data_IF_134582193695
#
_entry.id   IF_134582193695
#
_cell.length_a   1.000
_cell.length_b   1.000
_cell.length_c   1.000
_cell.angle_alpha   90.00
_cell.angle_beta   90.00
_cell.angle_gamma   90.00
#
_symmetry.space_group_name_H-M   'P 1'
#
loop_
_entity.id
_entity.type
_entity.pdbx_description
1 polymer ?
#
# COMPACT_ATOMS: atom_id res chain seq x y z
N UNK A 1 14.84 -17.75 -29.62
CA UNK A 1 14.24 -17.23 -28.15
C UNK A 1 13.77 -18.19 -27.97
N UNK A 2 14.18 -18.70 -26.35
CA UNK A 2 13.51 -19.75 -26.02
C UNK A 2 12.13 -19.19 -25.20
N UNK A 3 10.81 -19.66 -26.08
CA UNK A 3 9.29 -19.24 -25.30
C UNK A 3 9.42 -19.29 -24.08
N UNK A 4 10.06 -20.12 -22.93
CA UNK A 4 10.20 -19.95 -21.36
C UNK A 4 10.79 -18.95 -21.04
N UNK A 5 11.77 -17.81 -21.81
CA UNK A 5 12.51 -16.89 -21.73
C UNK A 5 11.53 -16.02 -21.43
N UNK A 6 11.06 -15.75 -22.55
CA UNK A 6 10.16 -15.00 -23.06
C UNK A 6 8.83 -14.71 -21.69
N UNK A 7 8.24 -15.83 -21.04
CA UNK A 7 6.93 -15.68 -20.44
C UNK A 7 8.03 -15.68 -18.95
N UNK A 8 9.07 -16.39 -18.84
CA UNK A 8 9.86 -15.64 -17.78
C UNK A 8 10.16 -14.46 -16.97
N UNK A 9 10.26 -13.68 -18.53
CA UNK A 9 10.65 -12.12 -18.29
C UNK A 9 9.32 -11.85 -18.00
N UNK A 10 8.50 -12.12 -19.05
CA UNK A 10 7.74 -11.29 -18.26
C UNK A 10 6.39 -11.64 -17.26
N UNK A 11 6.58 -12.79 -16.69
CA UNK A 11 6.46 -12.98 -15.15
C UNK A 11 7.12 -12.43 -14.47
N UNK A 12 8.36 -12.11 -14.30
CA UNK A 12 9.13 -11.05 -13.19
C UNK A 12 8.82 -9.96 -13.53
N UNK A 13 8.68 -9.17 -14.60
CA UNK A 13 8.47 -7.87 -14.69
C UNK A 13 6.76 -7.70 -14.23
N UNK A 14 6.15 -8.56 -14.08
CA UNK A 14 4.57 -8.39 -13.50
C UNK A 14 4.42 -8.17 -12.19
N UNK A 15 5.66 -9.53 -11.39
CA UNK A 15 5.74 -9.71 -10.28
C UNK A 15 6.32 -8.30 -9.56
N UNK A 16 7.31 -7.66 -9.94
CA UNK A 16 7.84 -6.68 -9.66
C UNK A 16 6.92 -5.29 -9.90
N UNK A 17 6.45 -4.61 -10.53
CA UNK A 17 5.23 -3.77 -10.68
C UNK A 17 3.94 -4.51 -10.10
N UNK A 18 3.67 -5.67 -9.14
CA UNK A 18 2.88 -5.76 -8.47
C UNK A 18 3.30 -5.67 -6.68
N UNK A 19 5.06 -6.30 -6.57
CA UNK A 19 5.82 -5.41 -5.45
C UNK A 19 5.45 -3.82 -5.04
N UNK A 20 6.07 -3.55 -6.35
CA UNK A 20 5.64 -1.62 -6.42
C UNK A 20 3.81 -1.07 -5.89
N UNK A 21 3.71 -1.62 -6.72
CA UNK A 21 1.79 -1.32 -6.65
C UNK A 21 1.46 -1.23 -5.42
N UNK A 22 1.64 -2.69 -4.57
CA UNK A 22 1.32 -3.17 -3.12
C UNK A 22 2.26 -2.22 -2.30
N UNK A 23 3.67 -2.02 -2.32
CA UNK A 23 4.21 -1.06 -1.44
C UNK A 23 3.68 0.38 -1.51
N UNK A 24 2.79 1.13 -2.70
CA UNK A 24 2.32 2.16 -3.05
C UNK A 24 0.80 2.42 -2.37
N UNK A 25 0.28 1.15 -2.29
CA UNK A 25 -0.69 1.04 -1.45
C UNK A 25 -0.23 0.92 0.23
N UNK A 26 -0.12 0.10 0.50
CA UNK A 26 0.51 0.39 1.98
C UNK A 26 0.84 1.40 2.57
N UNK A 27 2.16 2.48 1.31
CA UNK A 27 2.19 3.78 2.29
C UNK A 27 0.93 5.05 2.11
N UNK A 28 0.18 4.43 1.40
CA UNK A 28 -0.73 5.71 1.37
C UNK A 28 -2.08 5.35 2.19
N UNK A 29 -2.18 4.03 2.69
CA UNK A 29 -3.12 3.93 3.82
C UNK A 29 -1.85 4.02 5.27
N UNK A 30 -0.53 4.13 5.57
CA UNK A 30 -0.33 5.03 6.62
C UNK A 30 -0.32 6.19 6.41
N UNK A 31 -0.02 6.69 5.28
CA UNK A 31 -0.39 8.25 5.06
C UNK A 31 -1.56 8.70 5.71
N UNK A 32 -2.55 8.22 5.39
CA UNK A 32 -3.97 8.50 5.91
C UNK A 32 -4.17 7.96 7.41
N UNK A 33 -3.70 6.78 7.38
CA UNK A 33 -3.52 6.52 9.07
C UNK A 33 -2.76 7.34 9.71
N UNK A 34 -2.23 7.97 9.38
CA UNK A 34 -1.20 8.96 10.63
C UNK A 34 -1.91 10.23 10.80
N UNK A 35 -2.68 10.81 9.79
CA UNK A 35 -3.04 12.06 9.41
C UNK A 35 -4.81 11.71 9.99
N UNK A 36 -5.52 10.75 10.24
CA UNK A 36 -6.44 10.43 10.51
C UNK A 36 -6.11 10.19 12.82
N UNK A 37 -5.11 9.75 13.08
CA UNK A 37 -4.52 9.84 13.97
C UNK A 37 -4.39 10.77 15.25
N UNK A 38 -3.73 11.78 14.46
CA UNK A 38 -3.49 13.62 14.72
C UNK A 38 -4.56 14.21 15.14
N UNK A 39 -5.70 13.65 13.81
CA UNK A 39 -7.10 14.09 14.29
C UNK A 39 -7.98 13.64 15.18
N UNK A 40 -7.97 12.32 15.47
CA UNK A 40 -8.67 11.56 16.57
C UNK A 40 -8.25 12.30 17.70
N UNK A 41 -6.75 12.50 17.98
CA UNK A 41 -6.06 12.98 18.89
C UNK A 41 -6.72 14.55 19.47
N UNK A 42 -7.07 15.42 18.04
CA UNK A 42 -7.07 16.77 18.32
C UNK A 42 -8.47 16.73 19.07
N UNK A 43 -9.88 16.01 18.08
CA UNK A 43 -11.24 16.15 18.64
C UNK A 43 -10.88 15.25 20.34
N UNK A 44 -10.42 14.49 20.27
CA UNK A 44 -10.59 13.71 22.13
C UNK A 44 -10.02 15.00 22.93
N UNK A 45 -8.86 15.78 22.56
CA UNK A 45 -8.56 17.13 23.43
C UNK A 45 -9.98 18.20 23.71
N UNK A 46 -10.51 18.36 21.94
CA UNK A 46 -11.58 19.71 21.99
C UNK A 46 -12.61 19.05 22.84
N UNK A 47 -13.13 18.02 22.97
CA UNK A 47 -14.24 17.32 23.39
C UNK A 47 -14.02 17.04 25.06
N UNK A 48 -12.44 16.75 25.10
CA UNK A 48 -12.70 16.49 26.73
C UNK A 48 -12.48 18.16 27.36
N UNK A 49 -11.92 19.16 26.86
CA UNK A 49 -12.01 20.43 27.52
C UNK A 49 -13.56 20.70 27.55
N UNK A 50 -13.97 20.65 26.13
CA UNK A 50 -15.97 20.82 26.28
C UNK A 50 -16.41 20.45 27.33
N UNK A 51 -16.41 19.61 27.69
CA UNK A 51 -16.48 18.57 28.95
C UNK A 51 -16.26 19.15 30.41
N UNK A 52 -15.06 19.28 30.49
CA UNK A 52 -14.73 20.20 31.89
C UNK A 52 -15.17 21.87 31.75
N UNK A 53 -14.65 23.04 30.69
CA UNK A 53 -15.73 24.05 29.96
C UNK A 53 -17.07 24.03 30.59
N UNK A 54 -18.12 22.69 30.29
CA UNK A 54 -19.16 23.10 30.28
C UNK A 54 -19.70 22.56 32.26
N UNK A 55 -18.50 21.99 32.88
CA UNK A 55 -18.80 21.27 34.15
C UNK A 55 -18.64 22.47 35.44
N UNK A 56 -17.15 23.37 34.81
CA UNK A 56 -16.95 24.57 35.51
C UNK A 56 -18.25 25.66 35.20
N UNK A 57 -19.11 25.70 34.47
CA UNK A 57 -20.08 26.67 34.57
C UNK A 57 -20.94 26.77 35.92
N UNK A 58 -20.86 25.16 36.73
CA UNK A 58 -21.54 24.69 37.61
C UNK A 58 -21.23 25.74 38.86
N UNK A 59 -19.44 26.20 38.60
CA UNK A 59 -19.02 26.68 40.14
C UNK A 59 -19.03 27.90 40.01
N UNK A 60 -18.53 28.66 38.71
CA UNK A 60 -18.02 29.93 38.07
C UNK A 60 -19.12 30.75 37.04
N UNK A 61 -19.74 31.72 37.85
CA UNK A 61 -20.77 32.97 37.22
C UNK A 61 -19.95 33.83 36.38
N UNK A 62 -19.46 33.85 35.60
CA UNK A 62 -18.63 34.82 34.78
C UNK A 62 -18.74 34.21 33.20
N UNK A 63 -19.26 35.74 32.83
CA UNK A 63 -19.77 35.55 31.23
C UNK A 63 -18.64 35.12 30.56
N UNK A 64 -17.42 35.67 30.55
CA UNK A 64 -16.43 34.95 29.87
C UNK A 64 -15.90 33.53 29.98
N UNK A 65 -16.24 32.73 31.13
CA UNK A 65 -16.49 31.40 30.95
C UNK A 65 -17.67 30.60 30.30
N UNK A 66 -18.82 31.33 30.28
CA UNK A 66 -20.01 30.71 29.48
C UNK A 66 -19.56 30.96 27.95
N UNK A 67 -19.31 32.42 27.81
CA UNK A 67 -18.79 32.97 26.00
C UNK A 67 -18.17 31.45 26.14
N UNK A 68 -16.74 31.41 26.64
CA UNK A 68 -15.61 30.72 26.32
C UNK A 68 -16.25 28.94 25.81
N UNK A 69 -16.84 28.46 26.33
CA UNK A 69 -17.13 27.28 26.98
C UNK A 69 -18.12 26.78 25.45
N UNK A 70 -19.25 27.68 25.31
CA UNK A 70 -20.27 27.62 24.14
C UNK A 70 -19.54 27.83 22.69
N UNK A 71 -18.57 28.67 22.82
CA UNK A 71 -17.20 28.56 21.12
C UNK A 71 -17.14 27.15 21.24
N UNK A 72 -16.43 26.89 22.57
CA UNK A 72 -15.80 25.58 22.27
C UNK A 72 -16.72 24.05 22.03
N UNK A 73 -17.92 24.67 22.76
CA UNK A 73 -18.58 23.35 22.63
C UNK A 73 -19.30 23.45 20.69
N UNK A 74 -19.26 24.53 20.51
CA UNK A 74 -19.73 24.97 18.70
C UNK A 74 -18.29 24.23 18.14
N UNK A 75 -17.49 24.25 18.44
CA UNK A 75 -16.07 24.05 18.02
C UNK A 75 -16.03 22.46 17.87
N UNK A 76 -15.87 21.78 18.79
CA UNK A 76 -16.03 20.77 18.97
C UNK A 76 -17.26 19.64 18.28
N UNK A 77 -18.84 20.17 17.95
CA UNK A 77 -19.38 19.67 17.64
C UNK A 77 -19.35 19.68 16.19
N UNK A 78 -18.80 20.68 15.42
CA UNK A 78 -18.69 20.60 14.44
C UNK A 78 -17.16 19.89 13.75
N UNK A 79 -16.30 19.98 14.77
CA UNK A 79 -15.00 18.97 14.04
C UNK A 79 -15.55 17.42 14.39
N UNK A 80 -16.44 17.41 14.95
CA UNK A 80 -17.09 16.03 15.22
C UNK A 80 -17.96 15.51 14.03
N UNK A 81 -19.20 16.44 13.67
CA UNK A 81 -19.82 16.76 12.66
C UNK A 81 -18.66 16.33 11.04
N UNK A 82 -17.72 17.02 11.26
CA UNK A 82 -16.80 17.38 9.63
C UNK A 82 -16.44 15.89 9.21
N UNK A 83 -15.87 15.12 11.02
CA UNK A 83 -15.47 14.15 11.04
C UNK A 83 -15.63 13.19 10.28
N UNK A 84 -17.44 13.13 10.65
CA UNK A 84 -18.57 11.97 10.34
C UNK A 84 -18.51 12.25 8.69
N UNK A 85 -18.74 12.99 8.47
CA UNK A 85 -18.15 13.69 6.56
C UNK A 85 -16.78 13.16 5.96
N UNK A 86 -16.35 12.81 6.48
CA UNK A 86 -14.63 11.91 6.02
C UNK A 86 -15.07 10.65 6.02
N UNK A 87 -15.07 10.36 4.53
CA UNK A 87 -14.96 8.91 4.73
C UNK A 87 -13.34 8.29 4.64
N UNK A 88 -12.41 9.04 5.74
CA UNK A 88 -11.21 8.49 6.13
C UNK A 88 -11.00 7.28 6.08
N UNK A 89 -11.59 6.71 7.19
CA UNK A 89 -11.58 5.63 7.63
C UNK A 89 -12.01 4.33 6.62
N UNK A 90 -13.15 4.29 6.03
CA UNK A 90 -13.22 3.50 4.88
C UNK A 90 -11.99 3.71 3.19
N UNK A 91 -11.49 4.88 3.18
CA UNK A 91 -10.28 5.14 2.16
C UNK A 91 -9.33 4.26 2.73
N UNK A 92 -9.00 4.90 4.19
CA UNK A 92 -7.73 3.79 4.98
C UNK A 92 -8.32 2.34 4.80
N UNK A 93 -9.28 1.78 4.95
CA UNK A 93 -9.48 0.47 4.63
C UNK A 93 -9.49 -0.10 3.12
N UNK A 94 -9.84 0.70 2.31
CA UNK A 94 -9.93 0.41 0.84
C UNK A 94 -8.49 0.35 0.66
N UNK A 95 -7.43 1.21 0.83
CA UNK A 95 -5.96 1.27 0.77
C UNK A 95 -5.22 0.02 1.31
N UNK A 96 -5.52 -0.32 2.28
CA UNK A 96 -5.39 -1.76 3.25
C UNK A 96 -5.78 -2.95 2.95
N UNK A 97 -6.84 -2.97 1.82
CA UNK A 97 -7.35 -4.09 1.37
C UNK A 97 -6.47 -4.37 0.03
N UNK A 98 -6.99 -3.58 -1.19
CA UNK A 98 -5.83 -3.67 -2.12
C UNK A 98 -4.71 -3.73 -1.85
N UNK A 99 -3.82 -3.16 -0.78
CA UNK A 99 -2.47 -3.78 -0.51
C UNK A 99 -2.40 -5.35 0.01
N UNK A 100 -3.23 -6.09 0.71
CA UNK A 100 -3.42 -7.10 1.05
C UNK A 100 -3.83 -8.19 -0.40
N UNK A 101 -4.20 -7.56 -1.49
CA UNK A 101 -5.15 -8.20 -2.43
C UNK A 101 -3.63 -8.34 -3.57
N UNK A 102 -2.74 -7.31 -3.59
CA UNK A 102 -1.54 -7.11 -4.47
C UNK A 102 -0.47 -8.05 -3.33
N UNK A 103 -0.28 -8.22 -2.47
CA UNK A 103 0.41 -9.07 -1.77
C UNK A 103 -0.07 -10.74 -1.89
N UNK A 104 -1.06 -10.82 -2.26
CA UNK A 104 -1.43 -12.05 -2.58
C UNK A 104 -1.06 -12.56 -3.91
N UNK A 105 -0.95 -11.18 -4.72
CA UNK A 105 -1.13 -11.83 -6.60
C UNK A 105 0.26 -11.93 -6.72
N UNK A 106 1.56 -11.30 -6.01
CA UNK A 106 2.67 -10.93 -5.35
C UNK A 106 3.28 -12.63 -5.52
N UNK A 107 2.64 -13.35 -3.91
CA UNK A 107 2.92 -14.72 -4.04
C UNK A 107 2.10 -15.37 -4.92
N UNK A 108 1.23 -15.48 -6.23
CA UNK A 108 0.94 -16.13 -6.60
C UNK A 108 1.88 -16.35 -8.41
N UNK A 109 2.29 -14.94 -8.52
CA UNK A 109 2.94 -14.63 -9.30
C UNK A 109 4.63 -15.43 -9.34
N UNK A 110 5.08 -15.25 -7.44
CA UNK A 110 6.35 -16.58 -7.18
C UNK A 110 6.06 -17.37 -7.31
N UNK A 111 4.88 -18.20 -7.22
CA UNK A 111 4.91 -19.63 -7.57
C UNK A 111 4.94 -19.84 -8.77
N UNK A 112 3.97 -19.13 -9.76
CA UNK A 112 4.58 -18.98 -11.23
C UNK A 112 5.74 -19.26 -11.91
N UNK A 113 6.75 -18.26 -10.80
CA UNK A 113 8.19 -18.51 -11.72
C UNK A 113 8.48 -19.75 -11.36
N UNK A 114 7.86 -20.47 -10.00
CA UNK A 114 8.97 -21.53 -9.24
C UNK A 114 8.42 -22.34 -10.54
N UNK A 115 7.15 -22.82 -10.94
CA UNK A 115 7.06 -23.59 -12.11
C UNK A 115 7.37 -23.40 -13.16
N UNK A 116 7.49 -22.37 -14.00
CA UNK A 116 8.41 -21.76 -14.86
C UNK A 116 9.73 -22.68 -15.03
N UNK A 117 10.50 -22.44 -13.93
CA UNK A 117 11.97 -22.68 -13.67
C UNK A 117 12.12 -24.15 -13.79
N UNK A 118 10.86 -24.82 -13.20
CA UNK A 118 10.98 -26.06 -12.94
C UNK A 118 10.75 -27.33 -14.14
N UNK A 119 10.14 -26.17 -15.23
CA UNK A 119 9.77 -26.84 -16.88
C UNK A 119 9.19 -27.91 -17.02
N UNK A 120 8.32 -28.30 -15.66
CA UNK A 120 7.32 -29.18 -15.19
C UNK A 120 6.00 -29.18 -16.33
N UNK A 121 5.72 -28.37 -16.93
CA UNK A 121 4.47 -27.95 -16.97
C UNK A 121 4.59 -27.46 -19.03
N UNK A 122 3.71 -27.81 -19.72
CA UNK A 122 3.54 -26.84 -20.98
C UNK A 122 3.85 -25.38 -20.91
N UNK A 123 4.22 -24.86 -21.69
CA UNK A 123 4.50 -23.78 -22.35
C UNK A 123 3.14 -22.99 -22.24
N UNK A 124 2.22 -23.54 -22.74
CA UNK A 124 0.60 -23.47 -23.02
C UNK A 124 -0.21 -22.95 -21.84
N UNK A 125 0.37 -24.17 -21.24
CA UNK A 125 -0.25 -24.44 -20.11
C UNK A 125 0.31 -22.95 -18.88
N UNK A 126 1.17 -22.88 -18.99
CA UNK A 126 1.45 -21.82 -18.24
C UNK A 126 1.53 -20.37 -18.35
N UNK A 127 0.88 -20.54 -20.20
CA UNK A 127 0.77 -18.91 -20.34
C UNK A 127 -0.76 -18.63 -20.09
N UNK A 128 -1.73 -19.73 -20.30
CA UNK A 128 -3.07 -20.21 -19.14
C UNK A 128 -2.81 -19.31 -18.07
N UNK A 129 -2.26 -19.87 -17.37
CA UNK A 129 -1.84 -19.59 -15.70
C UNK A 129 -1.37 -17.85 -15.97
N UNK A 130 -0.39 -17.45 -16.59
CA UNK A 130 0.08 -16.11 -16.59
C UNK A 130 -1.09 -15.14 -16.73
N UNK A 131 -2.29 -15.50 -18.11
CA UNK A 131 -3.51 -15.00 -18.18
C UNK A 131 -3.93 -14.65 -17.58
N UNK A 132 -4.52 -15.84 -16.77
CA UNK A 132 -5.21 -15.65 -15.55
C UNK A 132 -5.20 -15.20 -13.86
N UNK A 133 -4.14 -14.83 -14.03
CA UNK A 133 -2.82 -13.94 -13.17
C UNK A 133 -3.25 -12.44 -13.50
N UNK A 134 -3.15 -12.09 -14.49
CA UNK A 134 -3.36 -10.84 -15.54
C UNK A 134 -4.72 -10.15 -15.13
N UNK A 135 -5.82 -11.08 -15.02
CA UNK A 135 -7.21 -10.54 -15.08
C UNK A 135 -7.37 -10.51 -13.25
N UNK A 136 -6.91 -11.41 -12.89
CA UNK A 136 -7.31 -10.86 -11.67
C UNK A 136 -6.30 -9.74 -11.02
N UNK A 137 -5.42 -9.52 -11.36
CA UNK A 137 -4.72 -8.44 -11.57
C UNK A 137 -5.48 -6.76 -11.84
N UNK A 138 -5.82 -7.13 -12.98
CA UNK A 138 -6.48 -5.81 -13.84
C UNK A 138 -8.06 -5.82 -12.53
N UNK A 139 -8.18 -6.85 -12.58
CA UNK A 139 -9.25 -6.72 -11.30
C UNK A 139 -9.24 -6.04 -10.00
N UNK A 140 -7.87 -5.78 -9.64
CA UNK A 140 -7.51 -5.53 -8.07
C UNK A 140 -6.98 -4.03 -8.54
N UNK A 141 -6.46 -3.53 -10.02
CA UNK A 141 -6.34 -2.24 -9.97
C UNK A 141 -7.74 -1.09 -10.52
N UNK A 142 -8.42 -1.54 -11.31
CA UNK A 142 -9.91 -1.49 -11.68
C UNK A 142 -10.75 -0.57 -10.26
N UNK A 143 -10.45 -1.62 -8.63
CA UNK A 143 -10.86 -1.24 -7.79
C UNK A 143 -10.00 -0.48 -7.02
N UNK A 144 -8.74 -0.32 -7.42
CA UNK A 144 -7.68 0.15 -6.34
C UNK A 144 -8.43 1.78 -6.21
N UNK A 145 -8.09 2.25 -5.36
CA UNK A 145 -8.21 3.65 -4.54
C UNK A 145 -6.76 4.65 -5.35
N UNK A 146 -7.13 5.70 -5.70
CA UNK A 146 -6.39 6.82 -5.96
C UNK A 146 -5.02 7.00 -5.24
N UNK A 147 -4.07 6.81 -5.72
CA UNK A 147 -2.81 7.39 -4.61
C UNK A 147 -1.80 8.48 -4.66
N UNK A 148 -1.12 8.99 -3.92
CA UNK A 148 -0.67 9.90 -3.87
C UNK A 148 1.14 10.40 -4.11
N UNK A 149 1.57 11.06 -4.95
CA UNK A 149 2.98 11.06 -4.93
C UNK A 149 3.82 10.89 -4.02
N UNK A 150 3.57 11.35 -3.08
CA UNK A 150 3.67 11.22 -1.45
C UNK A 150 4.12 9.88 -1.31
N UNK A 151 2.80 9.08 -1.60
CA UNK A 151 2.89 7.41 -1.14
C UNK A 151 3.94 6.89 -2.39
N UNK A 152 4.21 7.05 -3.26
CA UNK A 152 4.88 6.63 -4.49
C UNK A 152 6.40 6.76 -3.80
N UNK A 153 7.04 8.24 -3.16
CA UNK A 153 8.07 8.39 -3.16
C UNK A 153 8.41 7.67 -1.70
N UNK A 154 7.58 7.55 -0.53
CA UNK A 154 7.66 7.00 0.52
C UNK A 154 8.02 5.46 -0.12
N UNK A 155 7.03 4.64 -1.01
CA UNK A 155 7.35 3.28 -1.10
C UNK A 155 8.89 3.33 -2.53
N UNK A 156 9.27 3.67 -3.15
CA UNK A 156 10.63 4.62 -3.67
C UNK A 156 11.84 4.14 -2.81
N UNK A 157 11.38 5.08 -1.46
CA UNK A 157 12.79 5.00 -0.61
C UNK A 157 12.84 3.66 0.00
N UNK A 158 11.59 3.16 0.29
CA UNK A 158 10.88 2.03 1.10
C UNK A 158 11.79 0.83 0.12
N UNK A 159 11.48 1.04 -1.03
CA UNK A 159 12.32 -0.31 -2.01
C UNK A 159 13.49 -0.34 -1.71
N UNK A 160 14.24 0.89 -1.71
CA UNK A 160 16.11 0.98 -1.96
C UNK A 160 15.99 1.60 -3.35
N UNK A 161 14.57 1.75 -4.55
CA UNK A 161 14.93 1.75 -6.05
C UNK A 161 15.63 2.88 -5.95
N UNK A 162 16.60 3.34 -7.88
CA UNK A 162 16.85 4.50 -7.61
C UNK A 162 15.86 4.91 -8.65
N UNK A 163 15.80 6.53 -9.15
CA UNK A 163 15.23 7.32 -9.70
C UNK A 163 14.49 6.80 -11.36
N UNK A 164 15.72 6.11 -11.77
CA UNK A 164 15.48 5.38 -13.06
C UNK A 164 14.14 4.12 -13.09
N UNK A 165 13.04 4.72 -13.63
CA UNK A 165 11.64 3.94 -13.91
C UNK A 165 11.65 2.35 -14.42
N UNK A 166 13.34 1.89 -14.58
CA UNK A 166 13.18 0.81 -15.39
C UNK A 166 13.52 -0.22 -14.08
N UNK A 167 12.61 -1.20 -14.33
CA UNK A 167 12.96 -2.46 -13.56
C UNK A 167 13.93 -3.33 -14.07
N UNK A 168 15.17 -2.96 -13.79
CA UNK A 168 15.91 -2.89 -13.99
C UNK A 168 16.36 -4.73 -13.23
N UNK A 169 17.02 -6.14 -13.75
CA UNK A 169 16.97 -7.40 -13.49
C UNK A 169 17.43 -7.31 -12.45
N UNK A 170 18.71 -6.60 -11.51
CA UNK A 170 18.84 -6.63 -10.26
C UNK A 170 17.57 -6.01 -9.34
N UNK A 171 16.67 -5.33 -9.79
CA UNK A 171 15.80 -4.74 -8.87
C UNK A 171 14.79 -5.86 -8.60
N UNK A 172 14.67 -6.64 -9.56
CA UNK A 172 13.83 -7.86 -9.30
C UNK A 172 14.25 -9.02 -8.93
N UNK A 173 15.20 -9.05 -9.17
CA UNK A 173 16.14 -10.32 -8.42
C UNK A 173 16.44 -10.04 -6.23
N UNK A 174 16.57 -8.50 -6.19
CA UNK A 174 16.80 -8.15 -4.72
C UNK A 174 15.16 -8.57 -4.43
N UNK A 175 14.02 -8.46 -4.83
CA UNK A 175 13.13 -8.92 -4.03
C UNK A 175 12.43 -10.13 -4.40
N UNK A 176 13.34 -11.51 -5.10
CA UNK A 176 13.33 -12.88 -5.29
C UNK A 176 14.12 -13.35 -4.15
N UNK A 177 13.84 -14.24 -3.72
CA UNK A 177 14.29 -15.42 -3.16
C UNK A 177 15.63 -15.35 -3.97
N UNK A 178 16.90 -16.13 -3.12
CA UNK A 178 18.02 -16.80 -3.30
C UNK A 178 17.67 -17.65 -5.67
N UNK A 179 16.64 -18.34 -5.11
CA UNK A 179 16.82 -19.96 -5.94
C UNK A 179 16.07 -19.07 -6.82
N UNK A 180 15.30 -17.95 -6.79
CA UNK A 180 14.65 -17.43 -8.15
C UNK A 180 15.21 -16.02 -8.84
N UNK A 181 16.43 -15.86 -8.67
CA UNK A 181 17.10 -14.70 -9.20
C UNK A 181 18.21 -15.62 -10.25
N UNK A 182 18.44 -14.19 -11.33
CA UNK A 182 18.80 -14.74 -12.54
C UNK A 182 20.72 -14.36 -12.32
N UNK A 183 20.87 -13.31 -11.82
CA UNK A 183 22.23 -12.71 -11.47
C UNK A 183 23.04 -13.97 -11.03
N UNK A 184 22.53 -14.73 -10.27
CA UNK A 184 23.43 -16.07 -9.58
C UNK A 184 23.99 -16.90 -10.42
N UNK A 185 22.76 -17.11 -11.49
CA UNK A 185 23.22 -18.23 -12.70
C UNK A 185 24.28 -17.67 -13.69
N UNK A 186 24.68 -16.62 -14.03
CA UNK A 186 25.51 -15.75 -14.56
C UNK A 186 26.82 -16.46 -14.13
N UNK A 187 27.06 -16.02 -12.59
CA UNK A 187 28.32 -16.23 -11.82
C UNK A 187 28.38 -17.99 -10.88
N UNK A 188 27.16 -18.62 -11.38
CA UNK A 188 28.07 -19.93 -11.03
C UNK A 188 28.02 -20.98 -12.41
N UNK A 189 27.99 -20.45 -13.96
CA UNK A 189 28.63 -20.50 -14.79
C UNK A 189 29.78 -20.22 -15.17
N UNK A 190 30.14 -18.89 -14.93
CA UNK A 190 31.78 -18.21 -14.95
C UNK A 190 32.83 -18.89 -13.71
N UNK A 191 32.29 -19.93 -12.63
CA UNK A 191 32.93 -20.35 -11.95
C UNK A 191 33.64 -21.81 -12.62
N UNK A 192 33.44 -22.43 -13.53
CA UNK A 192 33.01 -23.50 -14.41
C UNK A 192 33.58 -23.84 -15.40
N UNK A 193 34.40 -22.22 -15.97
CA UNK A 193 35.16 -22.17 -17.32
C UNK A 193 36.84 -21.88 -16.05
#
# INVERSE_FOLDING_TARGET
>A
MNDYFILEDNVRNTFMSVVWAHKIQEKQADILSNKYKRYEVARIICSSLTSAGLISLIFVDEFWVKLGSALLSFLSAFISMFFKSFELQNNIQNHKKTAVELLILRDKFKVLLIEIMHANNNIEELLIKYTDLQNLLWDVYKNAPNTTDKAVKMAHEALNVKKDNNFTEDKIDINLPKSLQRGRLKNDESKKI
#
